data_IF_806505016324
#
_entry.id   IF_806505016324
#
_cell.length_a   1.000
_cell.length_b   1.000
_cell.length_c   1.000
_cell.angle_alpha   90.00
_cell.angle_beta   90.00
_cell.angle_gamma   90.00
#
_symmetry.space_group_name_H-M   'P 1'
#
loop_
_entity.id
_entity.type
_entity.pdbx_description
1 polymer ?
#
# COMPACT_ATOMS: atom_id res chain seq x y z
N UNK A 1 -6.63 25.67 -23.22
CA UNK A 1 -7.51 25.47 -22.02
C UNK A 1 -7.92 24.15 -22.08
N UNK A 2 -7.01 22.86 -21.09
CA UNK A 2 -7.35 21.36 -20.75
C UNK A 2 -8.04 21.34 -20.37
N UNK A 3 -8.77 20.63 -20.77
CA UNK A 3 -10.33 20.40 -20.27
C UNK A 3 -9.73 18.95 -18.57
N UNK A 4 -10.94 19.46 -17.79
CA UNK A 4 -10.59 18.23 -17.07
C UNK A 4 -10.62 16.98 -17.71
N UNK A 5 -9.70 15.58 -17.69
CA UNK A 5 -9.99 14.62 -17.73
C UNK A 5 -11.40 13.98 -16.60
N UNK A 6 -12.31 13.44 -17.16
CA UNK A 6 -13.45 13.22 -16.40
C UNK A 6 -13.19 11.70 -15.68
N UNK A 7 -13.30 11.83 -14.38
CA UNK A 7 -13.12 10.36 -13.28
C UNK A 7 -13.55 9.72 -13.91
N UNK A 8 -14.54 9.11 -15.24
CA UNK A 8 -14.91 8.05 -15.86
C UNK A 8 -13.47 7.66 -16.57
N UNK A 9 -12.34 8.33 -17.17
CA UNK A 9 -11.22 7.96 -17.66
C UNK A 9 -10.47 7.09 -16.97
N UNK A 10 -10.08 7.65 -15.45
CA UNK A 10 -9.29 6.51 -14.85
C UNK A 10 -9.81 5.65 -14.17
N UNK A 11 -11.42 4.85 -14.16
CA UNK A 11 -11.68 3.77 -13.55
C UNK A 11 -11.45 2.43 -14.95
N UNK A 12 -10.92 2.88 -15.70
CA UNK A 12 -11.14 1.79 -16.93
C UNK A 12 -9.88 0.93 -17.15
N UNK A 13 -8.67 0.75 -16.76
CA UNK A 13 -7.30 0.01 -16.39
C UNK A 13 -7.31 -0.43 -14.84
N UNK A 14 -7.97 -0.79 -14.40
CA UNK A 14 -7.77 -1.32 -12.71
C UNK A 14 -8.11 -3.19 -12.74
N UNK A 15 -7.16 -3.89 -13.74
CA UNK A 15 -6.84 -5.13 -13.38
C UNK A 15 -6.43 -5.31 -11.47
N UNK A 16 -7.66 -5.80 -11.68
CA UNK A 16 -7.77 -6.25 -9.95
C UNK A 16 -7.08 -7.46 -9.96
N UNK A 17 -5.99 -7.23 -8.71
CA UNK A 17 -5.21 -8.80 -8.67
C UNK A 17 -6.12 -9.95 -7.36
N UNK A 18 -6.48 -10.79 -8.24
CA UNK A 18 -7.35 -12.05 -7.82
C UNK A 18 -6.36 -12.80 -6.76
N UNK A 19 -6.07 -13.22 -5.35
CA UNK A 19 -5.59 -13.81 -5.15
C UNK A 19 -6.26 -15.29 -4.92
N UNK A 20 -5.59 -16.41 -5.23
CA UNK A 20 -6.12 -17.83 -4.55
C UNK A 20 -5.99 -18.12 -3.21
N UNK A 21 -6.95 -18.41 -2.96
CA UNK A 21 -6.95 -19.10 -1.27
C UNK A 21 -5.88 -20.01 -0.84
N UNK A 22 -5.07 -20.39 -1.47
CA UNK A 22 -3.87 -21.13 -1.07
C UNK A 22 -3.01 -19.72 -1.18
N UNK A 23 -3.28 -18.82 -1.79
CA UNK A 23 -1.55 -17.45 -1.67
C UNK A 23 -2.26 -16.93 -0.30
N UNK A 24 -3.66 -16.52 -0.28
CA UNK A 24 -3.87 -15.94 1.33
C UNK A 24 -3.39 -16.96 2.34
N UNK A 25 -3.76 -18.28 1.82
CA UNK A 25 -3.67 -19.35 3.18
C UNK A 25 -2.07 -19.05 3.52
N UNK A 26 -1.21 -18.45 2.75
CA UNK A 26 0.36 -19.44 2.45
C UNK A 26 1.59 -17.70 3.55
N UNK A 27 0.65 -16.75 3.35
CA UNK A 27 0.77 -15.73 4.71
C UNK A 27 1.04 -15.40 5.80
N UNK A 28 1.55 -15.54 6.57
CA UNK A 28 2.50 -16.18 7.78
C UNK A 28 2.10 -14.96 8.57
N UNK A 29 1.12 -14.69 9.25
CA UNK A 29 1.20 -13.56 10.51
C UNK A 29 1.68 -14.07 11.82
N UNK A 30 2.27 -12.73 12.32
CA UNK A 30 3.30 -12.83 13.67
C UNK A 30 2.23 -13.66 15.07
N UNK A 31 2.38 -13.17 16.26
CA UNK A 31 1.49 -13.55 17.09
C UNK A 31 0.31 -12.40 17.42
N UNK A 32 0.50 -11.51 17.10
CA UNK A 32 -0.62 -9.99 16.97
C UNK A 32 -1.60 -10.22 15.79
N UNK A 33 -1.91 -11.98 14.83
CA UNK A 33 -2.05 -11.77 13.60
C UNK A 33 -1.89 -10.57 12.03
N UNK A 34 -0.52 -9.98 12.86
CA UNK A 34 -0.45 -9.06 11.81
C UNK A 34 1.01 -9.32 10.61
N UNK A 35 1.03 -8.98 9.71
CA UNK A 35 1.92 -8.95 8.72
C UNK A 35 2.57 -7.61 8.28
N UNK A 36 3.72 -7.47 8.26
CA UNK A 36 4.51 -6.26 7.63
C UNK A 36 4.40 -6.04 5.93
N UNK A 37 3.62 -5.46 5.39
CA UNK A 37 3.78 -4.84 4.36
C UNK A 37 4.37 -3.46 3.55
N UNK A 38 5.25 -3.65 2.59
CA UNK A 38 6.13 -2.53 2.09
C UNK A 38 5.06 -2.51 0.83
N UNK A 39 4.97 -0.65 0.49
CA UNK A 39 4.55 0.16 -0.41
C UNK A 39 5.54 0.45 -1.35
N UNK A 40 5.40 0.39 -2.66
CA UNK A 40 6.69 0.69 -3.27
C UNK A 40 5.90 1.16 -4.40
N UNK A 41 6.57 2.50 -5.13
CA UNK A 41 6.19 3.56 -6.58
C UNK A 41 6.48 2.61 -7.49
N UNK A 42 5.69 2.25 -8.07
CA UNK A 42 5.83 1.30 -9.62
C UNK A 42 6.39 1.97 -10.33
N UNK A 43 6.14 3.72 -10.54
CA UNK A 43 6.85 4.37 -11.71
C UNK A 43 8.30 4.43 -11.56
N UNK A 44 8.59 4.90 -10.40
CA UNK A 44 10.01 4.99 -9.79
C UNK A 44 11.14 4.12 -9.00
N UNK A 45 10.49 2.78 -8.27
CA UNK A 45 10.41 2.56 -7.59
C UNK A 45 11.04 2.81 -6.37
N UNK A 46 10.76 3.69 -5.55
CA UNK A 46 10.72 4.90 -4.39
C UNK A 46 10.24 3.56 -2.85
N UNK A 47 10.63 2.88 -2.11
CA UNK A 47 10.34 2.51 -1.87
C UNK A 47 9.42 3.85 -0.55
N UNK A 48 8.18 3.92 -0.94
CA UNK A 48 7.39 4.77 -0.30
C UNK A 48 6.59 5.08 2.04
N UNK A 49 6.66 3.25 2.17
CA UNK A 49 6.15 3.05 3.67
C UNK A 49 6.39 1.70 3.68
N UNK A 50 6.44 1.59 4.99
CA UNK A 50 5.74 0.09 5.53
C UNK A 50 5.23 0.01 6.76
N UNK A 51 3.93 -0.52 6.82
CA UNK A 51 3.15 -0.48 7.42
C UNK A 51 2.60 -2.12 7.90
N UNK A 52 1.18 -2.25 8.96
CA UNK A 52 0.70 -3.54 9.30
C UNK A 52 -0.63 -3.94 8.77
N UNK A 53 -0.78 -5.02 8.22
CA UNK A 53 -1.72 -5.79 7.68
C UNK A 53 -2.78 -7.06 8.58
N UNK A 54 -3.38 -6.99 9.01
CA UNK A 54 -4.12 -8.31 8.91
C UNK A 54 -4.82 -9.00 8.30
N UNK A 55 -5.40 -9.74 8.34
CA UNK A 55 -6.30 -11.03 7.16
C UNK A 55 -7.03 -9.79 6.64
N UNK A 56 -7.87 -9.39 7.51
CA UNK A 56 -8.71 -8.46 6.86
C UNK A 56 -8.37 -7.28 5.91
N UNK A 57 -7.63 -6.62 6.58
CA UNK A 57 -7.18 -5.24 5.33
C UNK A 57 -6.13 -6.21 4.15
N UNK A 58 -5.70 -7.12 3.91
CA UNK A 58 -5.03 -7.55 2.98
C UNK A 58 -6.21 -8.14 2.09
N UNK A 59 -6.85 -8.76 2.85
CA UNK A 59 -8.63 -9.67 1.69
C UNK A 59 -9.38 -7.89 0.92
N UNK A 60 -9.48 -7.07 2.24
CA UNK A 60 -9.87 -5.53 1.27
C UNK A 60 -9.24 -4.92 0.58
N UNK A 61 -7.77 -4.66 0.72
CA UNK A 61 -6.78 -4.71 -0.53
C UNK A 61 -6.83 -5.08 -1.64
N UNK A 62 -6.97 -6.35 -2.15
CA UNK A 62 -7.52 -6.87 -3.09
C UNK A 62 -8.58 -7.01 -3.75
N UNK A 63 -9.51 -6.38 -2.48
CA UNK A 63 -11.01 -6.47 -3.39
C UNK A 63 -11.41 -5.23 -3.89
N UNK A 64 -10.90 -3.97 -3.21
CA UNK A 64 -10.65 -2.70 -3.63
C UNK A 64 -9.90 -2.22 -4.71
N UNK A 65 -8.68 -3.06 -4.44
CA UNK A 65 -7.72 -2.27 -5.30
C UNK A 65 -6.51 -1.19 -4.77
N UNK A 66 -6.60 -0.81 -3.56
CA UNK A 66 -6.21 0.06 -2.77
C UNK A 66 -5.47 -0.78 -1.37
N UNK A 67 -4.76 0.32 -1.27
CA UNK A 67 -3.83 0.29 -0.17
C UNK A 67 -4.73 0.15 1.39
N UNK A 68 -5.31 -0.87 1.97
CA UNK A 68 -5.81 -0.97 3.11
C UNK A 68 -5.10 -1.41 4.21
N UNK A 69 -4.36 -0.72 5.46
CA UNK A 69 -3.78 -1.46 6.63
C UNK A 69 -4.58 -1.58 7.52
N UNK A 70 -3.77 -2.27 8.87
CA UNK A 70 -4.14 -2.35 10.46
C UNK A 70 -3.52 -0.65 10.88
N UNK A 71 -4.32 -0.05 12.04
CA UNK A 71 -3.61 0.86 12.50
C UNK A 71 -3.15 0.10 13.81
N UNK A 72 -1.96 -0.37 14.49
CA UNK A 72 -1.80 -0.92 15.84
C UNK A 72 -2.15 0.32 17.04
N UNK A 73 -2.21 0.96 16.65
CA UNK A 73 -2.51 2.12 17.98
C UNK A 73 -3.47 2.81 18.05
N UNK A 74 -4.54 2.00 16.97
CA UNK A 74 -6.06 2.73 17.05
C UNK A 74 -6.62 1.27 16.75
N UNK A 75 -6.47 0.60 17.03
CA UNK A 75 -7.13 -0.99 16.70
C UNK A 75 -7.75 -1.03 15.77
N UNK A 76 -7.58 -0.41 14.39
CA UNK A 76 -8.40 -0.19 13.36
C UNK A 76 -7.64 -0.32 11.73
N UNK A 77 -8.96 -0.86 11.17
CA UNK A 77 -8.99 -0.35 9.43
C UNK A 77 -8.77 0.98 9.09
N UNK A 78 -7.68 1.38 8.37
CA UNK A 78 -7.32 2.28 7.61
C UNK A 78 -7.16 2.25 6.34
N UNK A 79 -7.79 2.72 5.60
CA UNK A 79 -7.31 3.26 3.92
C UNK A 79 -6.84 4.26 3.64
N UNK A 80 -5.91 4.00 2.75
CA UNK A 80 -4.74 5.47 2.51
C UNK A 80 -5.01 5.89 1.98
N UNK A 81 -5.24 7.61 2.52
CA UNK A 81 -5.63 8.35 1.59
C UNK A 81 -7.26 8.94 1.47
N UNK A 82 -8.03 8.05 2.51
CA UNK A 82 -9.12 8.64 2.30
C UNK A 82 -9.78 9.89 3.31
N UNK A 83 -8.50 10.74 4.02
CA UNK A 83 -8.88 11.55 4.79
C UNK A 83 -7.88 12.48 3.75
N UNK A 84 -6.99 12.18 3.07
CA UNK A 84 -5.80 14.14 2.69
C UNK A 84 -6.26 13.71 1.48
N UNK A 85 -6.61 12.98 0.75
CA UNK A 85 -6.44 12.52 -0.89
C UNK A 85 -5.31 11.65 -1.25
N UNK A 86 -4.41 10.98 -0.85
CA UNK A 86 -3.29 10.53 -1.09
C UNK A 86 -3.32 9.33 -0.69
N UNK A 87 -4.21 8.75 -2.01
CA UNK A 87 -4.14 7.25 -2.36
C UNK A 87 -3.34 6.68 -2.74
N UNK A 88 -3.20 5.42 -2.59
CA UNK A 88 -2.47 3.96 -3.45
C UNK A 88 -3.32 3.17 -4.11
N UNK A 89 -3.18 3.13 -4.65
CA UNK A 89 -4.01 1.93 -6.55
C UNK A 89 -2.70 0.97 -6.67
N UNK A 90 -2.98 -0.06 -6.00
CA UNK A 90 -2.56 -1.78 -6.58
C UNK A 90 -2.32 -1.84 -7.84
N UNK A 91 -0.87 -1.74 -8.06
CA UNK A 91 -0.35 -2.83 -9.93
C UNK A 91 0.03 -3.72 -10.04
N UNK A 92 0.61 -4.33 -8.47
CA UNK A 92 1.58 -5.54 -8.33
C UNK A 92 1.28 -5.86 -6.57
N UNK A 93 1.68 -7.10 -6.47
CA UNK A 93 1.42 -7.65 -5.22
C UNK A 93 2.61 -9.06 -5.10
N UNK A 94 3.34 -9.13 -4.21
CA UNK A 94 4.21 -10.24 -3.65
C UNK A 94 4.55 -10.37 -2.49
N UNK A 95 4.68 -11.47 -2.09
CA UNK A 95 5.16 -12.04 -0.95
C UNK A 95 6.27 -12.44 -0.45
N UNK A 96 7.19 -12.53 -0.09
CA UNK A 96 8.91 -12.75 0.25
C UNK A 96 9.08 -14.77 0.34
N UNK A 97 10.37 -15.00 0.51
CA UNK A 97 10.31 -16.37 -0.11
C UNK A 97 9.38 -17.24 1.12
N UNK A 98 9.53 -16.83 2.64
CA UNK A 98 8.53 -17.45 3.41
C UNK A 98 7.48 -16.73 4.15
N UNK A 99 6.81 -15.71 3.34
CA UNK A 99 6.07 -15.22 3.23
C UNK A 99 5.41 -14.50 4.26
N UNK A 100 6.35 -14.10 5.12
CA UNK A 100 6.03 -13.03 6.25
C UNK A 100 6.49 -11.51 5.82
N UNK A 101 6.54 -11.47 4.68
CA UNK A 101 6.25 -10.36 4.59
C UNK A 101 5.81 -9.93 3.26
N UNK A 102 5.21 -8.51 2.56
CA UNK A 102 4.17 -8.19 1.70
C UNK A 102 5.18 -6.98 0.93
N UNK A 103 5.16 -7.33 -0.55
CA UNK A 103 5.21 -6.02 -1.05
C UNK A 103 4.44 -5.71 -2.04
N UNK A 104 3.75 -3.84 -1.93
CA UNK A 104 2.80 -3.90 -3.04
C UNK A 104 3.65 -2.62 -3.79
N UNK A 105 3.50 -3.11 -4.82
CA UNK A 105 3.72 -2.12 -6.02
C UNK A 105 2.58 -0.97 -6.23
N UNK A 106 2.36 0.25 -6.15
CA UNK A 106 1.13 0.58 -6.21
C UNK A 106 1.46 1.64 -7.19
N UNK A 107 0.57 2.57 -7.69
CA UNK A 107 0.66 4.01 -8.65
C UNK A 107 0.08 4.74 -6.63
N UNK A 108 1.08 5.80 -6.50
CA UNK A 108 0.80 6.88 -5.63
C UNK A 108 -0.11 7.77 -6.17
N UNK A 109 -1.49 8.24 -5.95
CA UNK A 109 -2.76 9.83 -5.73
C UNK A 109 -2.15 10.43 -4.98
N UNK A 110 -1.61 12.19 -5.34
CA UNK A 110 -1.25 12.95 -4.48
C UNK A 110 -0.26 13.30 -4.25
N UNK A 111 0.06 14.23 -3.44
CA UNK A 111 1.51 14.68 -3.04
C UNK A 111 2.39 13.95 -2.53
N UNK A 112 2.06 12.70 -1.69
CA UNK A 112 3.23 12.00 -0.90
C UNK A 112 2.51 10.81 0.08
N UNK A 113 3.29 9.40 0.60
CA UNK A 113 2.59 8.23 1.25
C UNK A 113 2.71 9.08 2.75
N UNK A 114 3.79 10.23 2.91
CA UNK A 114 3.86 10.64 4.51
C UNK A 114 3.12 11.47 4.80
N UNK A 115 2.71 11.66 6.17
CA UNK A 115 1.41 12.63 6.99
C UNK A 115 2.05 14.01 6.88
N UNK A 116 3.34 14.32 6.77
CA UNK A 116 4.14 15.34 6.48
C UNK A 116 4.03 16.30 5.18
N UNK A 117 3.53 15.53 4.28
CA UNK A 117 3.53 16.22 2.70
C UNK A 117 4.79 15.58 2.23
N UNK A 118 5.67 14.64 2.29
CA UNK A 118 6.96 14.11 2.05
C UNK A 118 5.93 13.15 1.32
N UNK A 119 7.04 12.83 0.35
CA UNK A 119 6.44 11.42 -1.26
C UNK A 119 6.85 9.88 -0.56
N UNK A 120 7.81 10.05 0.21
CA UNK A 120 8.19 8.70 1.29
C UNK A 120 8.18 8.90 2.47
N UNK A 121 8.11 8.24 3.11
CA UNK A 121 8.35 8.04 4.81
C UNK A 121 10.07 7.96 5.32
N UNK A 122 10.17 7.40 4.14
CA UNK A 122 12.03 7.39 4.12
C UNK A 122 12.87 8.68 4.21
N UNK A 123 13.01 9.93 4.36
CA UNK A 123 12.99 11.26 3.88
C UNK A 123 14.56 11.60 4.77
N UNK A 124 14.29 10.64 5.64
CA UNK A 124 15.94 11.34 6.49
C UNK A 124 16.84 9.57 6.37
N UNK A 125 17.95 10.39 6.16
CA UNK A 125 18.75 9.51 6.20
C UNK A 125 19.95 9.74 7.76
N UNK A 126 20.65 8.17 7.99
CA UNK A 126 21.72 8.23 8.61
C UNK A 126 22.47 9.15 8.11
N UNK A 127 23.27 9.38 9.22
CA UNK A 127 24.72 10.43 8.43
C UNK A 127 26.02 9.65 8.48
N UNK A 128 26.87 10.38 7.25
CA UNK A 128 27.72 10.07 7.70
C UNK A 128 28.75 11.74 8.18
N UNK A 129 28.92 11.42 9.40
CA UNK A 129 30.26 12.55 10.16
C UNK A 129 31.05 12.48 8.27
N UNK A 130 31.00 13.86 8.56
CA UNK A 130 31.99 14.38 6.74
C UNK A 130 33.48 14.32 7.90
#
# INVERSE_FOLDING_TARGET
>A
MATPASISDKVVDMNLIVPTSEQLAAVKYNSDGLVPVIAQDIANGDVLMMAWMNAESLSMTFAEGRMVYWSRSRSELWRKGDTSGDRQFVREAYYDCDADTLLFKVEQEGAGACHTGARTCFFSSFGTSA
#
